data_IF_863553813837
#
_entry.id   IF_863553813837
#
_cell.length_a   1.000
_cell.length_b   1.000
_cell.length_c   1.000
_cell.angle_alpha   90.00
_cell.angle_beta   90.00
_cell.angle_gamma   90.00
#
_symmetry.space_group_name_H-M   'P 1'
#
loop_
_entity.id
_entity.type
_entity.pdbx_description
1 polymer ?
#
# COMPACT_ATOMS: atom_id res chain seq x y z
N UNK A 1 2.24 11.22 -16.16
CA UNK A 1 1.28 11.19 -15.64
C UNK A 1 0.86 9.51 -14.84
N UNK A 2 0.88 9.48 -13.17
CA UNK A 2 1.31 8.35 -12.29
C UNK A 2 0.46 7.21 -13.22
N UNK A 3 1.22 6.08 -13.28
CA UNK A 3 0.78 4.79 -13.95
C UNK A 3 -0.44 4.14 -12.68
N UNK A 4 -1.04 3.17 -13.72
CA UNK A 4 -1.60 2.62 -12.22
C UNK A 4 -1.20 1.20 -12.52
N UNK A 5 -1.42 0.94 -10.86
CA UNK A 5 -1.47 -0.43 -10.01
C UNK A 5 -2.55 -1.40 -10.57
N UNK A 6 -2.13 -2.41 -11.45
CA UNK A 6 -3.28 -3.10 -11.68
C UNK A 6 -3.42 -4.75 -10.96
N UNK A 7 -2.64 -4.99 -10.28
CA UNK A 7 -2.77 -6.38 -9.85
C UNK A 7 -3.47 -6.36 -8.82
N UNK A 8 -4.16 -7.65 -8.80
CA UNK A 8 -4.85 -7.48 -7.43
C UNK A 8 -4.18 -8.51 -6.28
N UNK A 9 -3.96 -8.05 -5.14
CA UNK A 9 -3.92 -8.48 -3.74
C UNK A 9 -4.75 -10.07 -3.35
N UNK A 10 -3.90 -10.89 -2.15
CA UNK A 10 -4.95 -11.23 -1.48
C UNK A 10 -5.96 -11.06 -1.01
N UNK A 11 -7.20 -11.58 -0.86
CA UNK A 11 -8.44 -11.37 0.00
C UNK A 11 -8.65 -10.92 1.64
N UNK A 12 -7.24 -11.19 1.30
CA UNK A 12 -7.21 -11.03 3.96
C UNK A 12 -6.02 -9.79 3.10
N UNK A 13 -6.55 -8.44 3.46
CA UNK A 13 -5.29 -7.25 3.87
C UNK A 13 -6.14 -6.75 5.06
N UNK A 14 -4.90 -5.75 5.81
CA UNK A 14 -5.07 -5.05 7.09
C UNK A 14 -5.33 -3.60 6.46
N UNK A 15 -6.09 -2.82 6.81
CA UNK A 15 -6.20 -1.30 6.54
C UNK A 15 -5.71 -0.91 8.37
N UNK A 16 -4.53 0.05 7.87
CA UNK A 16 -4.01 0.83 9.24
C UNK A 16 -4.64 2.34 9.04
N UNK A 17 -5.40 3.24 9.89
CA UNK A 17 -5.62 4.49 9.45
C UNK A 17 -5.34 5.13 10.84
N UNK A 18 -4.54 5.92 10.88
CA UNK A 18 -4.14 6.87 11.61
C UNK A 18 -4.09 8.29 11.21
N UNK A 19 -5.28 9.40 12.22
CA UNK A 19 -5.45 10.51 11.40
C UNK A 19 -4.33 11.49 12.50
N UNK A 20 -3.61 12.07 11.86
CA UNK A 20 -2.47 13.09 12.19
C UNK A 20 -2.92 14.35 13.16
N UNK A 21 -3.03 14.01 14.74
CA UNK A 21 -2.98 14.74 15.37
C UNK A 21 -2.23 15.48 16.20
N UNK A 22 -1.77 16.79 16.68
CA UNK A 22 -1.52 16.96 17.49
C UNK A 22 -1.96 17.15 18.77
N UNK A 23 -1.19 16.60 19.91
CA UNK A 23 -2.10 16.49 21.64
C UNK A 23 -1.09 17.36 22.48
N UNK A 24 -1.59 18.31 22.63
CA UNK A 24 -1.47 19.07 23.77
C UNK A 24 -1.88 19.00 25.48
N UNK A 25 -0.89 18.20 26.11
CA UNK A 25 -1.21 17.92 27.61
C UNK A 25 -1.15 19.33 28.52
N UNK A 26 -2.10 19.73 28.96
CA UNK A 26 -2.35 20.75 30.04
C UNK A 26 -2.20 20.58 31.65
N UNK A 27 -1.53 19.43 32.16
CA UNK A 27 -0.74 19.00 32.93
C UNK A 27 -1.82 18.73 33.79
N UNK A 28 -3.63 19.11 34.21
CA UNK A 28 -4.22 19.15 35.12
C UNK A 28 -5.39 17.72 34.43
N UNK A 29 -4.89 17.35 33.38
CA UNK A 29 -5.71 16.21 33.25
C UNK A 29 -6.13 16.23 31.68
N UNK A 30 -6.20 17.95 31.43
CA UNK A 30 -6.85 17.85 30.14
C UNK A 30 -6.26 17.79 29.12
N UNK A 31 -6.89 17.59 27.60
CA UNK A 31 -5.48 17.74 26.22
C UNK A 31 -6.96 17.91 25.62
N UNK A 32 -6.31 18.97 24.72
CA UNK A 32 -6.58 19.58 23.91
C UNK A 32 -5.98 19.14 22.80
N UNK A 33 -6.86 18.42 21.30
CA UNK A 33 -6.01 18.31 20.09
C UNK A 33 -6.70 18.86 19.29
N UNK A 34 -5.66 19.15 17.87
CA UNK A 34 -5.72 20.25 17.38
C UNK A 34 -4.97 18.81 15.55
N UNK A 35 -6.35 18.57 14.96
CA UNK A 35 -5.86 18.21 13.26
C UNK A 35 -4.38 19.00 12.96
N UNK A 36 -3.84 17.67 12.20
CA UNK A 36 -2.45 18.67 11.93
C UNK A 36 -2.66 18.17 10.21
N UNK A 37 -3.05 19.87 9.52
CA UNK A 37 -2.79 18.99 7.56
C UNK A 37 -4.08 19.79 7.19
N UNK A 38 -4.36 19.93 6.05
CA UNK A 38 -5.47 19.60 5.28
C UNK A 38 -6.35 18.48 5.16
N UNK A 39 -4.93 17.01 5.18
CA UNK A 39 -5.12 15.70 4.77
C UNK A 39 -4.85 14.85 5.97
N UNK A 40 -4.96 15.45 6.74
CA UNK A 40 -5.23 14.75 7.96
C UNK A 40 -4.85 12.98 7.97
N UNK A 41 -6.08 12.26 7.43
CA UNK A 41 -6.24 10.77 7.56
C UNK A 41 -5.36 10.37 6.19
N UNK A 42 -4.97 9.11 6.03
CA UNK A 42 -4.29 8.83 5.09
C UNK A 42 -3.72 7.37 5.28
N UNK A 43 -4.57 6.41 4.53
CA UNK A 43 -4.80 4.91 4.28
C UNK A 43 -3.98 4.43 4.17
N UNK A 44 -3.33 3.48 5.37
CA UNK A 44 -2.05 2.72 4.97
C UNK A 44 -2.65 1.36 4.83
N UNK A 45 -2.35 0.27 3.50
CA UNK A 45 -2.85 -0.68 2.82
C UNK A 45 -1.44 -2.03 3.94
N UNK A 46 -1.47 -2.85 4.25
CA UNK A 46 -0.67 -4.26 4.10
C UNK A 46 -1.28 -5.17 3.18
N UNK A 47 -0.72 -5.23 2.39
CA UNK A 47 -0.68 -6.05 1.07
C UNK A 47 0.17 -6.97 1.11
N UNK A 48 -0.82 -8.52 0.36
CA UNK A 48 -0.17 -9.55 0.09
C UNK A 48 0.05 -9.84 -1.29
N UNK A 49 0.53 -10.33 -2.16
CA UNK A 49 0.29 -10.79 -3.53
C UNK A 49 0.89 -11.98 -3.76
N UNK A 50 0.39 -12.94 -4.16
CA UNK A 50 0.67 -14.43 -4.62
C UNK A 50 0.79 -14.59 -5.78
N UNK A 51 2.22 -15.05 -6.43
CA UNK A 51 1.96 -15.52 -7.78
C UNK A 51 2.69 -17.11 -8.04
N UNK A 52 2.48 -17.89 -8.80
CA UNK A 52 3.36 -18.91 -9.44
C UNK A 52 3.90 -18.68 -10.44
N UNK A 53 5.32 -19.41 -10.38
CA UNK A 53 6.24 -19.33 -12.02
C UNK A 53 5.42 -21.04 -12.52
N UNK A 54 4.42 -20.94 -12.99
CA UNK A 54 3.95 -21.76 -13.93
C UNK A 54 4.19 -21.94 -15.43
N UNK A 55 5.19 -22.69 -16.16
CA UNK A 55 5.62 -22.64 -16.95
C UNK A 55 4.44 -23.18 -17.83
N UNK A 56 3.53 -24.60 -17.41
CA UNK A 56 2.17 -24.68 -18.07
C UNK A 56 1.26 -23.84 -18.36
N UNK A 57 0.96 -23.28 -17.57
CA UNK A 57 -0.13 -22.18 -17.68
C UNK A 57 0.34 -21.08 -18.36
N UNK A 58 1.41 -20.62 -18.67
CA UNK A 58 1.92 -19.29 -19.31
C UNK A 58 1.06 -17.98 -18.63
N UNK A 59 1.18 -18.25 -17.62
CA UNK A 59 0.49 -17.24 -17.09
C UNK A 59 1.20 -15.43 -16.05
N UNK A 60 1.67 -14.74 -16.67
CA UNK A 60 2.64 -14.12 -15.96
C UNK A 60 2.36 -13.99 -14.48
N UNK A 61 3.65 -14.26 -13.86
CA UNK A 61 3.54 -14.38 -11.84
C UNK A 61 3.24 -12.31 -11.79
N UNK A 62 1.92 -12.40 -11.37
CA UNK A 62 1.58 -11.09 -10.06
C UNK A 62 2.32 -10.67 -9.75
N UNK A 63 3.40 -11.45 -8.50
CA UNK A 63 4.16 -10.85 -7.58
C UNK A 63 4.78 -10.63 -7.71
N UNK A 64 6.06 -11.07 -8.71
CA UNK A 64 6.98 -11.01 -9.72
C UNK A 64 6.63 -9.44 -10.41
N UNK A 65 5.26 -9.18 -11.24
CA UNK A 65 5.34 -7.96 -12.24
C UNK A 65 5.08 -6.80 -11.28
N UNK A 66 4.60 -7.47 -9.83
CA UNK A 66 3.76 -6.06 -9.07
C UNK A 66 5.21 -5.65 -8.47
N UNK A 67 6.25 -6.46 -8.03
CA UNK A 67 7.93 -6.44 -7.67
C UNK A 67 8.58 -5.15 -8.23
N UNK A 68 8.12 -5.65 -9.89
CA UNK A 68 9.44 -4.91 -10.98
C UNK A 68 8.62 -3.46 -10.92
N UNK A 69 7.53 -3.36 -10.94
CA UNK A 69 6.38 -2.06 -10.94
C UNK A 69 6.92 -1.35 -9.75
N UNK A 70 7.07 -1.79 -8.53
CA UNK A 70 7.48 -0.58 -7.27
C UNK A 70 8.96 -0.87 -7.16
N UNK A 71 9.78 -1.53 -7.18
CA UNK A 71 11.22 -1.33 -8.53
C UNK A 71 11.61 -0.52 -8.91
N UNK A 72 10.30 0.18 -9.98
CA UNK A 72 10.59 0.94 -10.77
C UNK A 72 10.25 2.36 -10.27
N UNK A 73 9.54 2.66 -9.42
CA UNK A 73 9.23 3.76 -9.01
C UNK A 73 10.10 3.88 -7.84
N UNK A 74 10.75 3.15 -6.80
CA UNK A 74 11.61 3.47 -6.03
C UNK A 74 10.85 4.04 -4.86
N UNK A 75 9.92 3.97 -4.54
CA UNK A 75 8.93 5.01 -3.22
C UNK A 75 9.31 6.23 -3.50
N UNK A 76 9.60 6.97 -4.88
CA UNK A 76 9.67 8.24 -5.27
C UNK A 76 8.21 8.70 -5.65
N UNK A 77 8.50 7.64 -7.00
CA UNK A 77 7.02 7.99 -7.72
C UNK A 77 5.43 7.35 -6.96
N UNK A 78 4.52 8.48 -6.97
CA UNK A 78 3.43 7.78 -7.01
C UNK A 78 2.75 7.25 -8.08
N UNK A 79 1.56 6.04 -7.77
CA UNK A 79 0.79 5.68 -8.54
C UNK A 79 -0.87 5.25 -7.92
N UNK A 80 -1.68 5.07 -9.30
CA UNK A 80 -2.71 5.15 -9.11
C UNK A 80 -2.97 3.67 -8.22
N UNK A 81 -3.51 3.59 -7.40
CA UNK A 81 -4.67 2.28 -6.90
C UNK A 81 -5.72 1.93 -6.52
N UNK A 82 -6.85 1.64 -6.99
CA UNK A 82 -7.83 1.60 -6.60
C UNK A 82 -8.27 -0.16 -5.47
N UNK A 83 -8.36 0.38 -4.03
CA UNK A 83 -8.45 -0.75 -3.07
C UNK A 83 -9.83 -1.44 -3.46
N UNK A 84 -9.50 -2.60 -3.40
CA UNK A 84 -10.96 -3.44 -3.57
C UNK A 84 -12.49 -3.07 -2.35
N UNK A 85 -12.25 -2.05 -1.40
CA UNK A 85 -13.21 -2.27 -0.30
C UNK A 85 -13.77 -0.97 -0.13
N UNK A 86 -12.54 0.08 -0.96
CA UNK A 86 -13.48 1.59 -0.96
C UNK A 86 -13.83 1.70 -2.65
N UNK A 87 -12.87 0.76 -3.43
CA UNK A 87 -13.63 1.00 -5.25
C UNK A 87 -13.05 2.62 -5.85
N UNK A 88 -12.21 3.24 -4.85
CA UNK A 88 -12.32 5.16 -5.33
C UNK A 88 -10.89 4.56 -5.37
N UNK A 89 -10.71 5.42 -6.54
CA UNK A 89 -9.05 5.35 -7.07
C UNK A 89 -8.47 6.51 -6.49
N UNK A 90 -7.39 6.32 -5.91
CA UNK A 90 -6.28 7.21 -5.16
C UNK A 90 -5.00 7.08 -5.71
N UNK A 91 -4.14 7.98 -4.85
CA UNK A 91 -2.49 7.96 -5.08
C UNK A 91 -1.69 7.49 -3.49
N UNK A 92 -1.14 6.44 -4.07
CA UNK A 92 -0.31 5.20 -2.99
C UNK A 92 1.28 5.49 -3.44
N UNK A 93 2.26 5.27 -2.50
CA UNK A 93 3.56 5.18 -2.13
C UNK A 93 4.08 3.66 -1.68
N UNK A 94 4.61 3.53 -1.93
CA UNK A 94 5.28 2.07 -1.69
C UNK A 94 6.48 1.79 -0.91
N UNK A 95 6.67 1.97 0.42
CA UNK A 95 7.92 2.56 0.73
C UNK A 95 9.26 1.23 1.17
N UNK A 96 8.02 -0.06 1.22
CA UNK A 96 9.02 -1.13 1.76
C UNK A 96 7.83 -2.31 1.41
N UNK A 97 8.61 -3.08 0.81
CA UNK A 97 8.23 -4.39 0.22
C UNK A 97 9.14 -5.86 0.62
N UNK A 98 8.44 -6.45 0.65
CA UNK A 98 9.55 -7.81 0.90
C UNK A 98 8.94 -8.98 -0.13
N UNK A 99 9.90 -9.54 -1.20
CA UNK A 99 9.51 -10.54 -1.60
C UNK A 99 9.60 -12.30 -1.03
N UNK A 100 9.02 -13.25 -1.12
CA UNK A 100 9.12 -14.28 -0.49
C UNK A 100 9.30 -15.64 -0.98
N UNK A 101 9.94 -16.27 -2.13
CA UNK A 101 10.00 -17.88 -2.88
C UNK A 101 10.38 -18.61 -2.13
N UNK A 102 9.01 -19.08 -2.15
CA UNK A 102 8.63 -20.80 -1.31
C UNK A 102 8.60 -21.64 -2.90
N UNK A 103 9.48 -22.59 -3.60
CA UNK A 103 9.36 -23.36 -4.45
C UNK A 103 9.36 -22.57 -5.59
N UNK A 104 8.34 -23.50 -6.40
CA UNK A 104 7.65 -22.31 -7.84
C UNK A 104 6.63 -20.81 -7.23
N UNK A 105 6.94 -20.65 -6.39
CA UNK A 105 4.87 -19.67 -5.64
C UNK A 105 6.45 -18.76 -4.82
N UNK A 106 5.95 -17.31 -5.25
CA UNK A 106 6.26 -15.99 -5.16
C UNK A 106 5.14 -15.31 -4.14
N UNK A 107 5.34 -15.03 -3.26
CA UNK A 107 4.70 -13.80 -2.17
C UNK A 107 5.52 -12.23 -2.04
N UNK A 108 4.50 -11.48 -2.25
CA UNK A 108 5.26 -10.17 -2.43
C UNK A 108 4.33 -9.63 -0.81
N UNK A 109 4.77 -8.96 -0.39
CA UNK A 109 3.91 -8.52 1.37
C UNK A 109 4.82 -7.07 0.68
N UNK A 110 3.77 -5.96 0.72
CA UNK A 110 3.75 -4.86 0.45
C UNK A 110 3.00 -3.55 1.25
N UNK A 111 3.58 -2.51 1.62
CA UNK A 111 2.58 -1.40 2.53
C UNK A 111 2.08 -0.12 1.76
N UNK A 112 1.33 0.03 1.29
CA UNK A 112 0.46 1.08 0.15
C UNK A 112 0.14 2.03 1.59
N UNK A 113 1.26 3.48 1.07
CA UNK A 113 1.01 4.86 2.13
C UNK A 113 -0.12 5.70 1.37
N UNK A 114 -1.32 5.76 1.33
CA UNK A 114 -1.92 6.80 0.54
C UNK A 114 -1.21 8.20 0.62
N UNK A 115 -1.15 9.17 -0.43
CA UNK A 115 -0.95 10.39 -0.23
C UNK A 115 -1.91 11.32 -0.94
N UNK A 116 -1.81 12.75 -0.77
CA UNK A 116 -2.21 13.94 -1.15
C UNK A 116 -1.77 13.87 -2.79
N UNK A 117 -2.93 14.10 -3.45
CA UNK A 117 -3.05 14.52 -4.86
C UNK A 117 -2.29 16.09 -4.95
#
# INVERSE_FOLDING_TARGET
>A
MPETFTWSPQSGFTISRAPNVAVVKLGDGYEQRQVKGINPLMDSYSLTFIGVDDEKCNRPNAAKLAEAFLKARMAVESFYWTPSDTGVQSLFVCRSWSLKKTGGQYELTATFEQVPR
#
